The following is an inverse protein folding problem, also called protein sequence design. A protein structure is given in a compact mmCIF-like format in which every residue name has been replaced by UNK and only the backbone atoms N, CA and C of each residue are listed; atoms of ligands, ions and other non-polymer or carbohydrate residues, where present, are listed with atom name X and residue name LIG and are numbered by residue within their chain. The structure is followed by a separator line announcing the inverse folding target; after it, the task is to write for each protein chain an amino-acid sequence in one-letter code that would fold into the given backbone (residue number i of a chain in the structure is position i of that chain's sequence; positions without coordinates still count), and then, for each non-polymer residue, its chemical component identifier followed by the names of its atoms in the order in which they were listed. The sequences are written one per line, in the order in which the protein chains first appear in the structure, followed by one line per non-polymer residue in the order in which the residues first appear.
data_IF_806114959172
#
_entry.id   IF_806114959172
#
_cell.length_a   1.000
_cell.length_b   1.000
_cell.length_c   1.000
_cell.angle_alpha   90.00
_cell.angle_beta   90.00
_cell.angle_gamma   90.00
#
_symmetry.space_group_name_H-M   'P 1'
#
loop_
_entity.id
_entity.type
_entity.pdbx_description
1 polymer ?
#
# COMPACT_ATOMS: atom_id res chain seq x y z
N UNK A 1 24.32 -3.24 -11.94
CA UNK A 1 25.05 -2.37 -11.41
C UNK A 1 24.62 -2.68 -10.15
N UNK A 2 25.36 -2.73 -8.60
CA UNK A 2 25.02 -2.55 -7.21
C UNK A 2 25.44 -1.46 -7.01
N UNK A 3 24.94 -0.63 -6.72
CA UNK A 3 24.97 0.97 -5.77
C UNK A 3 24.92 0.68 -4.79
N UNK A 4 25.81 1.27 -3.58
CA UNK A 4 25.63 0.67 -2.08
C UNK A 4 24.55 2.28 -1.52
N UNK A 5 25.24 3.35 -2.44
CA UNK A 5 24.23 4.63 -2.17
C UNK A 5 23.87 5.24 -3.42
N UNK A 6 23.21 6.46 -3.57
CA UNK A 6 23.50 7.71 -5.11
C UNK A 6 22.02 7.88 -5.11
N UNK A 7 21.45 8.59 -5.98
CA UNK A 7 20.61 9.04 -6.72
C UNK A 7 20.45 8.87 -8.28
N UNK A 8 19.62 8.08 -8.82
CA UNK A 8 19.65 7.54 -9.99
C UNK A 8 18.23 8.37 -10.79
N UNK A 9 18.57 8.83 -11.80
CA UNK A 9 17.95 9.95 -12.62
C UNK A 9 16.53 8.43 -13.85
N UNK A 10 17.42 7.62 -13.84
CA UNK A 10 16.57 6.61 -15.05
C UNK A 10 16.07 5.24 -14.53
N UNK A 11 17.19 4.38 -14.54
CA UNK A 11 16.97 3.08 -14.09
C UNK A 11 18.25 2.46 -12.77
N UNK A 12 17.84 2.00 -12.23
CA UNK A 12 18.63 1.27 -11.07
C UNK A 12 18.20 0.02 -10.83
N UNK A 13 19.42 -1.08 -11.50
CA UNK A 13 18.89 -2.59 -10.91
C UNK A 13 19.15 -3.17 -9.39
N UNK A 14 20.08 -2.14 -8.48
CA UNK A 14 19.92 -3.12 -7.16
C UNK A 14 20.55 -1.48 -6.84
N UNK A 15 20.23 -1.03 -5.71
CA UNK A 15 20.39 0.38 -4.65
C UNK A 15 20.27 0.02 -3.07
N UNK A 16 21.04 -0.10 -2.71
CA UNK A 16 20.81 -0.32 -0.83
C UNK A 16 20.08 0.90 -0.24
N UNK A 17 20.62 1.98 -0.67
CA UNK A 17 20.16 3.18 -0.12
C UNK A 17 19.78 4.41 -1.04
N UNK A 18 18.80 5.38 -1.17
CA UNK A 18 19.07 6.10 -2.07
C UNK A 18 17.29 6.47 -2.61
N UNK A 19 17.51 7.61 -3.49
CA UNK A 19 16.75 8.20 -4.45
C UNK A 19 16.40 7.55 -5.96
N UNK A 20 15.61 6.96 -6.25
CA UNK A 20 15.65 6.71 -8.39
C UNK A 20 14.34 8.00 -8.56
N UNK A 21 14.48 8.26 -9.44
CA UNK A 21 13.51 9.09 -10.09
C UNK A 21 12.77 8.11 -10.80
N UNK A 22 12.86 7.78 -11.98
CA UNK A 22 12.50 6.77 -13.12
C UNK A 22 11.91 5.04 -12.41
N UNK A 23 12.96 4.44 -12.62
CA UNK A 23 12.49 3.15 -12.15
C UNK A 23 13.31 2.31 -11.50
N UNK A 24 13.47 1.70 -10.15
CA UNK A 24 13.91 1.03 -9.34
C UNK A 24 13.65 -0.44 -9.60
N UNK A 25 14.15 -1.35 -10.05
CA UNK A 25 14.06 -3.21 -9.97
C UNK A 25 14.18 -3.27 -7.80
N UNK A 26 15.58 -3.28 -7.51
CA UNK A 26 15.81 -3.65 -6.56
C UNK A 26 16.34 -2.34 -5.27
N UNK A 27 15.23 -1.75 -4.57
CA UNK A 27 15.54 -0.92 -3.29
C UNK A 27 15.59 -1.46 -2.12
N UNK A 28 16.92 -1.32 -1.44
CA UNK A 28 16.11 -1.71 0.33
C UNK A 28 15.71 -0.35 1.24
N UNK A 29 16.61 0.72 1.05
CA UNK A 29 15.86 1.90 1.67
C UNK A 29 15.86 3.16 0.61
N UNK A 30 14.63 4.19 0.53
CA UNK A 30 15.02 5.04 -0.10
C UNK A 30 13.61 5.56 -0.35
N UNK A 31 13.54 6.56 -1.66
CA UNK A 31 12.44 6.62 -2.34
C UNK A 31 12.66 6.70 -3.82
N UNK A 32 11.20 6.25 -4.70
CA UNK A 32 11.12 6.28 -5.76
C UNK A 32 10.26 7.34 -5.97
N UNK A 33 9.98 8.06 -6.83
CA UNK A 33 9.09 9.50 -7.78
C UNK A 33 8.19 7.89 -8.49
N UNK A 34 8.58 7.35 -10.00
CA UNK A 34 7.61 6.45 -10.75
C UNK A 34 7.54 4.84 -10.60
N UNK A 35 8.08 4.63 -10.89
CA UNK A 35 8.14 2.61 -10.44
C UNK A 35 8.63 2.57 -9.67
N UNK A 36 8.91 1.61 -8.76
CA UNK A 36 9.16 0.14 -8.11
C UNK A 36 8.81 -0.77 -7.96
N UNK A 37 9.34 -1.38 -8.75
CA UNK A 37 9.48 -3.47 -8.57
C UNK A 37 9.52 -3.74 -7.13
N UNK A 38 10.70 -3.63 -6.42
CA UNK A 38 10.77 -4.16 -5.30
C UNK A 38 11.55 -2.84 -4.25
N UNK A 39 10.67 -3.01 -3.09
CA UNK A 39 11.02 -2.08 -2.04
C UNK A 39 10.78 -2.17 -0.46
N UNK A 40 11.92 -2.41 0.07
CA UNK A 40 12.46 -2.96 1.53
C UNK A 40 11.49 -1.72 2.39
N UNK A 41 11.98 -0.61 2.17
CA UNK A 41 11.41 0.36 3.21
C UNK A 41 11.45 1.88 2.39
N UNK A 42 10.81 2.25 2.60
CA UNK A 42 10.73 3.41 1.57
C UNK A 42 9.33 4.08 1.35
N UNK A 43 9.14 4.96 0.49
CA UNK A 43 7.98 5.83 -0.29
C UNK A 43 7.48 5.60 -1.36
N UNK A 44 6.86 5.20 -2.45
CA UNK A 44 6.71 5.61 -3.88
C UNK A 44 5.43 6.55 -3.94
N UNK A 45 5.68 7.28 -5.07
CA UNK A 45 5.08 8.14 -5.56
C UNK A 45 3.99 7.29 -6.35
N UNK A 46 4.11 7.34 -7.64
CA UNK A 46 3.23 6.63 -8.28
C UNK A 46 3.17 4.91 -8.44
N UNK A 47 3.61 4.13 -8.79
CA UNK A 47 3.31 2.71 -8.97
C UNK A 47 4.55 1.83 -8.14
N UNK A 48 4.20 1.12 -7.21
CA UNK A 48 4.74 0.28 -6.33
C UNK A 48 4.52 -1.23 -6.60
N UNK A 49 4.68 -2.19 -7.19
CA UNK A 49 4.71 -3.42 -7.27
C UNK A 49 4.57 -4.70 -5.84
N UNK A 50 5.90 -4.18 -5.34
CA UNK A 50 5.91 -4.91 -4.00
C UNK A 50 6.76 -3.96 -3.17
N UNK A 51 6.32 -3.65 -1.61
CA UNK A 51 6.65 -3.00 -0.95
C UNK A 51 6.48 -3.65 0.40
N UNK A 52 7.70 -3.66 0.94
CA UNK A 52 7.40 -4.42 2.26
C UNK A 52 6.93 -3.16 3.72
N UNK A 53 7.76 -2.34 3.42
CA UNK A 53 7.41 -1.54 4.79
C UNK A 53 7.23 0.21 4.46
N UNK A 54 6.09 0.82 4.25
CA UNK A 54 6.24 2.13 3.67
C UNK A 54 5.22 3.16 3.11
N UNK A 55 5.08 4.51 2.64
CA UNK A 55 3.82 4.77 2.43
C UNK A 55 3.72 4.57 0.29
N UNK A 56 2.74 4.47 -0.21
CA UNK A 56 2.83 4.68 -1.67
C UNK A 56 1.46 6.05 -2.01
N UNK A 57 1.49 6.57 -2.92
CA UNK A 57 0.58 7.60 -2.95
C UNK A 57 -0.29 6.96 -3.71
N UNK A 58 -0.14 6.45 -5.32
CA UNK A 58 -1.60 6.34 -6.16
C UNK A 58 -1.16 5.34 -6.21
N UNK A 59 -0.38 4.04 -6.79
CA UNK A 59 -0.55 2.60 -6.86
C UNK A 59 0.10 1.47 -5.79
N UNK A 60 -0.39 0.90 -5.47
CA UNK A 60 0.33 -0.19 -4.66
C UNK A 60 -0.57 -1.58 -4.74
N UNK A 61 0.38 -2.44 -5.75
CA UNK A 61 -0.53 -3.82 -6.02
C UNK A 61 0.10 -4.74 -4.43
N UNK A 62 1.47 -4.77 -3.75
CA UNK A 62 1.74 -5.11 -2.94
C UNK A 62 2.69 -4.40 -1.74
N UNK A 63 1.59 -4.52 -0.60
CA UNK A 63 2.29 -3.56 0.41
C UNK A 63 1.79 -4.38 1.63
N UNK A 64 2.91 -4.75 2.43
CA UNK A 64 3.52 -5.28 3.87
C UNK A 64 2.97 -4.47 5.32
N UNK A 65 3.27 -3.40 5.08
CA UNK A 65 3.04 -2.64 6.48
C UNK A 65 2.87 -1.24 5.63
N UNK A 66 2.06 -0.37 5.96
CA UNK A 66 1.69 0.90 5.25
C UNK A 66 0.57 1.87 4.93
N UNK A 67 0.98 2.77 4.32
CA UNK A 67 -0.51 3.44 3.74
C UNK A 67 -0.16 3.68 2.82
N UNK A 68 -1.39 3.35 1.90
CA UNK A 68 -1.84 3.99 0.36
C UNK A 68 -2.99 5.45 0.44
N UNK A 69 -2.75 6.13 -0.54
CA UNK A 69 -3.61 6.83 -0.52
C UNK A 69 -4.62 6.78 -1.63
N UNK A 70 -4.10 6.72 -2.71
CA UNK A 70 -5.29 6.10 -3.54
C UNK A 70 -5.73 4.53 -3.84
N UNK A 71 -5.07 3.81 -4.22
CA UNK A 71 -5.35 2.40 -4.80
C UNK A 71 -4.37 1.51 -4.04
N UNK A 72 -4.51 0.61 -3.33
CA UNK A 72 -4.19 -0.95 -3.05
C UNK A 72 -4.72 -2.38 -3.44
N UNK A 73 -4.28 -2.84 -4.03
CA UNK A 73 -4.54 -3.93 -4.54
C UNK A 73 -4.37 -5.11 -3.07
N UNK A 74 -3.43 -5.36 -2.60
CA UNK A 74 -3.16 -6.00 -1.32
C UNK A 74 -2.50 -5.33 -0.27
N UNK A 75 -3.04 -4.69 0.85
CA UNK A 75 -2.44 -4.67 2.23
C UNK A 75 -2.32 -5.43 3.10
N UNK A 76 -1.02 -5.83 3.78
CA UNK A 76 -1.25 -6.57 4.77
C UNK A 76 -1.97 -5.92 6.29
N UNK A 77 -1.07 -4.89 6.44
CA UNK A 77 -1.21 -4.23 7.75
C UNK A 77 -1.32 -2.44 7.79
N UNK A 78 -2.17 -1.87 7.75
CA UNK A 78 -2.05 0.03 7.65
C UNK A 78 -3.58 -0.11 7.34
N UNK A 79 -3.16 1.27 6.46
CA UNK A 79 -4.69 2.21 6.13
C UNK A 79 -4.67 2.94 4.69
N UNK A 80 -5.64 3.05 4.05
CA UNK A 80 -5.88 3.10 2.52
C UNK A 80 -7.21 3.93 2.73
N UNK A 81 -6.70 5.19 2.14
CA UNK A 81 -7.40 6.55 1.74
C UNK A 81 -8.73 6.20 1.01
N UNK A 82 -8.01 5.87 -0.34
CA UNK A 82 -9.49 5.99 -1.27
C UNK A 82 -9.79 4.10 -1.72
N UNK A 83 -9.73 3.32 -2.26
CA UNK A 83 -9.56 2.15 -2.54
C UNK A 83 -8.85 1.04 -2.21
N UNK A 84 -8.99 0.25 -1.44
CA UNK A 84 -8.73 -1.24 -1.49
C UNK A 84 -9.54 -2.43 -1.46
N UNK A 85 -8.42 -3.39 -2.45
CA UNK A 85 -8.99 -4.59 -2.70
C UNK A 85 -9.02 -5.62 -1.47
N UNK A 86 -7.78 -6.22 -1.16
CA UNK A 86 -7.87 -6.62 0.00
C UNK A 86 -6.65 -6.26 1.26
N UNK A 87 -7.60 -6.00 2.40
CA UNK A 87 -6.66 -5.29 3.71
C UNK A 87 -6.92 -6.70 4.60
N UNK A 88 -5.92 -6.99 5.09
CA UNK A 88 -6.28 -8.00 6.34
C UNK A 88 -6.16 -7.19 7.52
N UNK A 89 -5.42 -6.44 8.03
CA UNK A 89 -5.30 -5.52 9.06
C UNK A 89 -5.55 -4.27 8.82
N UNK A 90 -7.10 -3.01 9.43
CA UNK A 90 -6.04 -1.89 8.90
C UNK A 90 -7.22 -1.22 8.92
N UNK A 91 -7.52 0.54 8.79
CA UNK A 91 -8.23 1.18 8.42
C UNK A 91 -8.55 1.42 6.67
N UNK A 92 -9.78 1.74 6.05
CA UNK A 92 -10.17 2.11 4.80
C UNK A 92 -11.27 2.96 4.95
N UNK A 93 -10.76 4.27 4.59
CA UNK A 93 -11.97 5.74 4.32
C UNK A 93 -13.12 5.26 3.45
N UNK A 94 -12.95 5.45 2.35
CA UNK A 94 -13.72 5.50 0.97
C UNK A 94 -14.50 3.87 1.08
N UNK A 95 -13.43 2.95 0.21
CA UNK A 95 -14.01 2.30 -0.22
C UNK A 95 -13.48 0.79 -0.32
N UNK A 96 -13.65 -0.30 0.65
CA UNK A 96 -12.69 -1.85 0.63
C UNK A 96 -13.74 -2.99 0.07
N UNK A 97 -13.42 -3.80 -0.78
CA UNK A 97 -13.95 -4.83 -1.29
C UNK A 97 -13.99 -6.12 -0.27
N UNK A 98 -12.60 -6.33 0.38
CA UNK A 98 -12.50 -7.33 1.45
C UNK A 98 -11.45 -6.26 2.36
N UNK A 99 -12.23 -6.95 3.73
CA UNK A 99 -11.29 -6.26 5.12
C UNK A 99 -11.58 -7.33 5.75
N UNK A 100 -10.41 -8.31 6.41
CA UNK A 100 -10.11 -9.44 7.47
C UNK A 100 -10.31 -9.02 8.82
N UNK A 101 -10.20 -7.42 9.40
CA UNK A 101 -9.92 -7.09 10.46
C UNK A 101 -9.41 -5.27 11.05
N UNK A 102 -10.68 -4.50 10.97
CA UNK A 102 -10.70 -3.02 10.89
C UNK A 102 -11.55 -2.16 10.50
N UNK A 103 -11.22 -1.30 10.37
CA UNK A 103 -12.70 -0.35 10.44
C UNK A 103 -12.82 0.28 8.67
N UNK A 104 -14.14 0.38 8.35
CA UNK A 104 -14.32 1.44 7.25
C UNK A 104 -14.91 2.38 7.22
N UNK A 105 -14.70 3.43 7.19
CA UNK A 105 -15.79 4.91 6.98
C UNK A 105 -17.00 4.68 6.24
N UNK A 106 -16.64 4.79 4.78
CA UNK A 106 -18.29 4.92 4.10
C UNK A 106 -18.52 3.16 3.82
N UNK A 107 -17.85 2.43 2.70
CA UNK A 107 -18.21 1.14 1.94
C UNK A 107 -17.73 0.07 2.21
N UNK A 108 -18.00 -1.15 2.85
CA UNK A 108 -17.49 -2.73 2.30
C UNK A 108 -18.03 -3.12 1.84
N UNK A 109 -17.49 -4.05 0.78
CA UNK A 109 -18.60 -5.21 0.67
C UNK A 109 -18.47 -6.70 1.07
N UNK A 110 -16.79 -6.77 2.20
CA UNK A 110 -17.12 -8.34 2.94
C UNK A 110 -16.13 -7.39 4.00
N UNK A 111 -16.82 -7.35 5.15
CA UNK A 111 -16.00 -7.45 6.71
C UNK A 111 -15.72 -9.17 7.31
N UNK A 112 -15.03 -9.00 7.61
CA UNK A 112 -14.88 -10.11 8.52
C UNK A 112 -14.94 -9.78 10.00
N UNK A 113 -14.34 -9.12 10.40
CA UNK A 113 -14.46 -8.35 11.73
C UNK A 113 -14.38 -7.07 11.87
N UNK A 114 -14.90 -5.98 12.44
CA UNK A 114 -14.79 -4.61 12.80
C UNK A 114 -15.97 -3.90 12.97
N UNK A 115 -15.85 -2.60 12.39
CA UNK A 115 -16.99 -1.81 12.37
C UNK A 115 -17.03 -0.94 10.55
N UNK A 116 -17.93 -0.41 10.18
CA UNK A 116 -18.00 0.06 9.32
C UNK A 116 -19.32 1.29 9.36
N UNK A 117 -18.75 2.76 9.23
CA UNK A 117 -19.38 3.55 9.40
C UNK A 117 -20.90 4.04 8.60
N UNK A 118 -20.78 3.76 7.51
CA UNK A 118 -22.61 3.43 6.36
C UNK A 118 -22.65 2.43 5.77
N UNK A 119 -22.07 1.87 5.27
CA UNK A 119 -22.61 0.20 4.40
C UNK A 119 -21.73 -0.63 4.39
N UNK A 120 -22.32 -2.06 4.72
CA UNK A 120 -21.94 -3.21 4.44
C UNK A 120 -22.58 -4.29 3.87
N UNK A 121 -22.05 -5.16 2.70
CA UNK A 121 -22.97 -5.55 2.24
C UNK A 121 -22.92 -7.20 2.63
N UNK A 122 -21.71 -7.14 3.94
CA UNK A 122 -21.86 -8.65 4.53
C UNK A 122 -19.88 -8.39 5.30
N UNK A 123 -21.18 -8.32 6.52
CA UNK A 123 -20.27 -8.24 8.24
C UNK A 123 -20.81 -9.70 9.09
N UNK A 124 -19.57 -10.34 9.02
CA UNK A 124 -19.48 -11.67 9.97
C UNK A 124 -19.16 -11.16 11.04
N UNK A 125 -18.73 -10.41 11.79
CA UNK A 125 -18.55 -9.45 13.36
C UNK A 125 -18.85 -8.71 13.33
N UNK A 126 -19.67 -7.41 14.36
CA UNK A 126 -19.10 -6.06 14.19
C UNK A 126 -20.61 -5.67 14.17
N UNK A 127 -20.25 -4.10 14.17
CA UNK A 127 -21.24 -3.47 14.05
C UNK A 127 -21.43 -2.44 12.61
N UNK A 128 -22.09 -2.37 12.09
CA UNK A 128 -22.85 -0.97 11.28
C UNK A 128 -23.07 0.16 12.11
N UNK A 129 -22.79 1.46 12.16
CA UNK A 129 -23.38 2.12 12.73
C UNK A 129 -24.23 3.09 11.87
#
# INVERSE_FOLDING_TARGET
NTLKKGHVLTNSNTLKKGHVLTNSNTLKKGHVLTNSNTLKKGHVLTNSNTLKKGHVLTNSNTLKKGHVLTNSNTLKKGHVLNNSNTLKNGHVLTNSNTLKKGHVLTNSNTLKKGHVLTNSNTLKKGHVL
#
